data_IF_688617879852
#
_entry.id   IF_688617879852
#
_cell.length_a   1.000
_cell.length_b   1.000
_cell.length_c   1.000
_cell.angle_alpha   90.00
_cell.angle_beta   90.00
_cell.angle_gamma   90.00
#
_symmetry.space_group_name_H-M   'P 1'
#
loop_
_entity.id
_entity.type
_entity.pdbx_description
1 polymer ?
#
# COMPACT_ATOMS: atom_id res chain seq x y z
N UNK A 1 -21.89 -0.46 -35.95
CA UNK A 1 -21.50 -1.66 -35.26
C UNK A 1 -20.43 -0.83 -34.37
N UNK A 2 -21.19 0.63 -33.61
CA UNK A 2 -19.82 1.29 -32.87
C UNK A 2 -19.49 1.38 -31.15
N UNK A 3 -20.49 0.33 -30.88
CA UNK A 3 -20.24 0.31 -29.08
C UNK A 3 -19.89 -1.01 -29.10
N UNK A 4 -19.89 -1.90 -29.76
CA UNK A 4 -19.16 -3.33 -29.53
C UNK A 4 -18.18 -3.53 -28.69
N UNK A 5 -17.03 -2.46 -29.36
CA UNK A 5 -15.62 -2.88 -28.43
C UNK A 5 -15.87 -1.89 -27.61
N UNK A 6 -16.70 -1.12 -27.26
CA UNK A 6 -16.64 -0.18 -25.94
C UNK A 6 -17.33 -0.77 -25.01
N UNK A 7 -18.66 -1.86 -24.99
CA UNK A 7 -19.00 -2.76 -24.54
C UNK A 7 -17.90 -3.91 -23.58
N UNK A 8 -17.01 -4.72 -24.97
CA UNK A 8 -16.49 -5.97 -24.62
C UNK A 8 -15.16 -5.28 -24.07
N UNK A 9 -14.52 -3.84 -24.06
CA UNK A 9 -13.43 -3.48 -22.81
C UNK A 9 -14.47 -2.93 -21.84
N UNK A 10 -15.44 -2.55 -21.25
CA UNK A 10 -16.43 -2.43 -19.99
C UNK A 10 -16.34 -3.74 -19.66
N UNK A 11 -16.44 -4.84 -20.25
CA UNK A 11 -16.71 -6.37 -19.67
C UNK A 11 -15.46 -6.81 -19.45
N UNK A 12 -14.78 -6.62 -19.82
CA UNK A 12 -12.98 -6.99 -19.73
C UNK A 12 -12.39 -6.66 -18.86
N UNK A 13 -12.84 -5.33 -18.51
CA UNK A 13 -12.07 -4.27 -17.59
C UNK A 13 -13.11 -5.18 -16.32
N UNK A 14 -14.32 -4.96 -15.85
CA UNK A 14 -14.95 -5.58 -14.72
C UNK A 14 -14.65 -6.80 -14.76
N UNK A 15 -14.69 -7.71 -15.35
CA UNK A 15 -13.95 -8.91 -15.38
C UNK A 15 -12.64 -9.18 -14.87
N UNK A 16 -11.62 -8.62 -15.04
CA UNK A 16 -10.35 -8.53 -14.85
C UNK A 16 -9.85 -7.87 -13.43
N UNK A 17 -10.74 -6.94 -12.92
CA UNK A 17 -11.01 -6.04 -11.98
C UNK A 17 -12.44 -7.22 -10.81
N UNK A 18 -12.76 -7.88 -10.85
CA UNK A 18 -13.59 -9.16 -10.23
C UNK A 18 -12.23 -10.12 -9.93
N UNK A 19 -11.42 -10.68 -11.33
CA UNK A 19 -10.82 -11.84 -11.09
C UNK A 19 -9.68 -11.26 -9.64
N UNK A 20 -9.17 -10.10 -10.69
CA UNK A 20 -8.29 -9.50 -9.38
C UNK A 20 -8.54 -9.19 -7.90
N UNK A 21 -9.54 -9.09 -7.77
CA UNK A 21 -10.07 -9.03 -6.18
C UNK A 21 -10.31 -10.29 -5.44
N UNK A 22 -10.40 -10.90 -6.53
CA UNK A 22 -10.60 -12.74 -5.79
C UNK A 22 -9.29 -13.49 -6.04
N UNK A 23 -8.83 -13.10 -6.61
CA UNK A 23 -7.18 -13.83 -6.03
C UNK A 23 -6.32 -12.64 -5.44
N UNK A 24 -6.59 -11.58 -5.41
CA UNK A 24 -6.08 -11.05 -3.80
C UNK A 24 -6.23 -11.35 -2.57
N UNK A 25 -8.02 -11.71 -2.06
CA UNK A 25 -8.78 -12.15 -1.19
C UNK A 25 -7.21 -13.42 -1.10
N UNK A 26 -7.71 -14.33 -1.96
CA UNK A 26 -6.83 -15.91 -1.75
C UNK A 26 -5.34 -15.55 -1.52
N UNK A 27 -4.72 -15.03 -1.99
CA UNK A 27 -3.29 -14.52 -1.89
C UNK A 27 -2.70 -13.47 -0.26
N UNK A 28 -4.04 -12.80 -0.07
CA UNK A 28 -3.41 -12.08 0.92
C UNK A 28 -4.10 -12.79 2.56
N UNK A 29 -4.98 -13.76 2.11
CA UNK A 29 -5.22 -14.67 3.45
C UNK A 29 -4.50 -15.79 3.26
N UNK A 30 -3.80 -15.93 2.46
CA UNK A 30 -3.36 -17.20 2.26
C UNK A 30 -3.78 -18.69 2.20
N UNK A 31 -5.09 -18.12 1.42
CA UNK A 31 -5.86 -19.63 0.85
C UNK A 31 -4.84 -20.76 0.41
N UNK A 32 -5.27 -22.07 -0.04
CA UNK A 32 -4.85 -23.08 -0.77
C UNK A 32 -3.66 -22.79 -0.99
N UNK A 33 -2.43 -22.80 0.07
CA UNK A 33 -1.09 -22.60 -0.04
C UNK A 33 -0.36 -21.66 -0.14
N UNK A 34 -1.19 -20.29 0.02
CA UNK A 34 -0.44 -18.77 -0.57
C UNK A 34 0.43 -18.22 0.77
N UNK A 35 0.28 -19.08 1.99
CA UNK A 35 0.57 -18.12 2.78
C UNK A 35 2.20 -17.35 2.81
N UNK A 36 2.64 -18.06 1.88
CA UNK A 36 4.02 -17.38 1.94
C UNK A 36 4.23 -15.82 1.01
N UNK A 37 3.01 -15.96 0.71
CA UNK A 37 3.13 -14.99 -0.34
C UNK A 37 2.78 -13.39 0.57
N UNK A 38 2.16 -13.16 1.59
CA UNK A 38 1.93 -12.48 2.51
C UNK A 38 3.12 -11.60 3.48
N UNK A 39 4.09 -12.58 3.89
CA UNK A 39 5.59 -12.33 4.36
C UNK A 39 6.20 -11.99 3.29
N UNK A 40 6.11 -12.34 2.43
CA UNK A 40 7.64 -12.34 1.04
C UNK A 40 6.85 -10.53 0.09
N UNK A 41 5.89 -10.47 0.50
CA UNK A 41 5.70 -8.94 -0.51
C UNK A 41 5.89 -8.00 0.78
N UNK A 42 5.52 -8.13 2.35
CA UNK A 42 5.98 -7.49 3.16
C UNK A 42 7.76 -7.23 3.20
N UNK A 43 8.59 -8.40 2.95
CA UNK A 43 9.64 -8.50 2.90
C UNK A 43 10.13 -7.59 2.07
N UNK A 44 9.97 -7.72 0.88
CA UNK A 44 9.98 -6.75 -0.65
C UNK A 44 9.34 -5.72 -0.24
N UNK A 45 8.62 -4.98 0.51
CA UNK A 45 8.03 -4.06 0.50
C UNK A 45 9.19 -3.13 1.89
N UNK A 46 9.18 -4.01 2.77
CA UNK A 46 10.84 -3.42 3.63
C UNK A 46 12.18 -2.99 3.35
N UNK A 47 12.45 -3.93 2.65
CA UNK A 47 14.28 -3.49 1.75
C UNK A 47 13.75 -2.34 0.76
N UNK A 48 12.59 -2.08 0.11
CA UNK A 48 12.27 -1.10 -1.01
C UNK A 48 12.35 0.43 0.02
N UNK A 49 11.80 0.31 1.11
CA UNK A 49 12.25 1.71 2.17
C UNK A 49 13.51 1.48 2.44
N UNK A 50 13.96 0.38 2.78
CA UNK A 50 15.43 0.43 3.50
C UNK A 50 16.31 0.91 2.39
N UNK A 51 16.54 0.74 1.14
CA UNK A 51 17.22 0.73 0.18
C UNK A 51 16.85 1.89 0.04
N UNK A 52 15.28 3.03 -0.31
CA UNK A 52 14.76 4.33 -0.21
C UNK A 52 15.75 5.03 0.33
N UNK A 53 15.79 4.60 2.27
CA UNK A 53 16.27 5.80 2.96
C UNK A 53 18.25 5.60 2.73
N UNK A 54 18.41 4.06 2.35
CA UNK A 54 20.16 4.43 2.03
C UNK A 54 20.53 5.43 0.90
N UNK A 55 19.92 5.39 0.09
CA UNK A 55 20.05 6.23 -1.46
C UNK A 55 20.29 8.13 -0.74
N UNK A 56 18.54 7.67 0.18
CA UNK A 56 18.27 9.62 0.65
C UNK A 56 19.51 10.04 1.69
N UNK A 57 19.99 8.97 2.51
CA UNK A 57 21.42 9.22 3.72
C UNK A 57 22.36 9.37 2.57
N UNK A 58 23.03 8.41 1.98
CA UNK A 58 23.78 8.59 1.34
C UNK A 58 24.22 9.99 -0.14
N UNK A 59 22.81 10.12 -0.28
CA UNK A 59 22.86 11.28 -0.95
C UNK A 59 23.39 12.86 -0.16
N UNK A 60 22.73 12.73 0.99
CA UNK A 60 23.42 13.89 1.98
C UNK A 60 24.61 13.77 2.70
N UNK A 61 25.41 12.96 2.14
CA UNK A 61 27.12 12.54 2.81
C UNK A 61 27.23 11.55 4.09
N UNK A 62 26.13 10.66 4.10
CA UNK A 62 26.57 10.07 4.93
C UNK A 62 27.11 8.61 3.85
N UNK A 63 28.00 8.59 4.27
CA UNK A 63 28.65 7.10 3.86
C UNK A 63 29.35 6.32 4.60
N UNK A 64 29.62 6.48 5.69
CA UNK A 64 30.40 5.26 6.52
C UNK A 64 29.12 5.28 7.96
N UNK A 65 29.86 4.11 8.50
CA UNK A 65 29.55 3.65 10.16
C UNK A 65 29.10 4.44 11.24
N UNK A 66 30.42 5.09 11.35
CA UNK A 66 30.76 6.50 11.86
C UNK A 66 29.84 7.88 11.75
N UNK A 67 29.72 8.17 10.82
CA UNK A 67 28.96 9.07 10.68
C UNK A 67 27.50 8.90 10.95
N UNK A 68 26.81 7.23 11.11
CA UNK A 68 25.25 7.10 10.99
C UNK A 68 25.48 6.78 12.64
N UNK A 69 26.59 7.18 13.87
CA UNK A 69 26.73 6.93 14.87
C UNK A 69 26.40 7.91 15.21
N UNK A 70 27.64 9.01 14.89
CA UNK A 70 27.36 10.67 14.85
C UNK A 70 25.86 10.97 14.52
N UNK A 71 25.26 10.82 13.51
CA UNK A 71 23.84 11.58 13.08
C UNK A 71 22.90 10.85 13.34
N UNK A 72 23.16 9.77 14.37
CA UNK A 72 22.09 9.05 14.84
C UNK A 72 20.67 9.52 14.84
N UNK A 73 20.76 10.56 16.03
CA UNK A 73 19.29 11.14 16.21
C UNK A 73 18.69 11.85 15.02
N UNK A 74 19.19 12.19 14.16
CA UNK A 74 18.68 12.55 12.75
C UNK A 74 18.41 11.80 11.56
N UNK A 75 18.86 10.44 11.77
CA UNK A 75 18.58 9.20 10.98
C UNK A 75 16.94 8.65 11.44
N UNK A 76 17.12 8.60 12.88
CA UNK A 76 15.97 8.13 13.61
C UNK A 76 14.76 9.10 13.66
N UNK A 77 15.11 10.30 13.67
CA UNK A 77 14.23 11.39 13.35
C UNK A 77 13.54 11.24 12.05
N UNK A 78 14.26 10.85 11.13
CA UNK A 78 13.92 11.37 9.68
C UNK A 78 13.35 10.06 9.16
N UNK A 79 13.38 8.72 9.40
CA UNK A 79 12.68 7.43 9.53
C UNK A 79 11.87 7.31 10.48
N UNK A 80 11.63 8.13 11.66
CA UNK A 80 10.44 7.63 12.42
C UNK A 80 8.93 8.87 11.67
N UNK A 81 9.85 10.23 11.37
CA UNK A 81 8.38 10.67 10.66
C UNK A 81 8.34 10.31 9.39
N UNK A 82 8.96 10.05 8.44
CA UNK A 82 8.30 9.16 7.21
C UNK A 82 7.76 8.08 7.28
N UNK A 83 7.60 7.07 8.40
CA UNK A 83 7.28 6.12 8.98
C UNK A 83 5.70 6.37 9.31
N UNK A 84 5.59 7.54 10.04
CA UNK A 84 4.64 8.01 10.65
C UNK A 84 3.38 8.53 9.72
N UNK A 85 4.41 9.46 8.69
CA UNK A 85 3.54 10.05 7.87
C UNK A 85 2.85 8.92 6.93
N UNK A 86 3.53 8.25 6.40
CA UNK A 86 3.20 7.21 5.60
C UNK A 86 2.54 6.55 5.96
N UNK A 87 2.20 5.83 7.28
CA UNK A 87 0.73 5.35 8.21
C UNK A 87 -0.29 5.92 8.32
N UNK A 88 0.16 7.16 8.46
CA UNK A 88 -1.54 8.07 8.45
C UNK A 88 -2.00 8.25 7.37
N UNK A 89 -1.23 8.54 6.10
CA UNK A 89 -1.63 8.53 4.80
C UNK A 89 -2.53 7.05 4.25
N UNK A 90 -1.52 6.08 4.55
CA UNK A 90 -2.50 5.00 4.41
C UNK A 90 -3.82 4.85 5.24
N UNK A 91 -4.16 4.93 6.50
CA UNK A 91 -5.10 5.46 7.53
C UNK A 91 -6.13 6.27 6.72
N UNK A 92 -6.07 7.52 6.20
CA UNK A 92 -6.26 8.21 5.73
C UNK A 92 -7.00 7.71 4.31
N UNK A 93 -6.39 6.96 3.67
CA UNK A 93 -6.93 6.74 2.13
C UNK A 93 -7.37 5.21 2.09
N UNK A 94 -7.06 4.58 2.71
CA UNK A 94 -8.32 3.68 3.04
C UNK A 94 -9.28 3.57 3.91
N UNK A 95 -9.71 4.50 5.35
CA UNK A 95 -11.00 4.45 5.53
C UNK A 95 -11.29 5.74 5.71
N UNK A 96 -10.63 6.80 5.06
CA UNK A 96 -11.92 8.08 5.04
C UNK A 96 -11.81 8.17 3.49
N UNK A 97 -10.83 7.68 2.74
CA UNK A 97 -11.22 8.50 1.02
C UNK A 97 -11.89 7.30 0.18
N UNK A 98 -11.32 5.86 0.45
CA UNK A 98 -12.22 5.06 -0.01
C UNK A 98 -13.38 4.47 0.13
N UNK A 99 -13.51 4.56 1.97
CA UNK A 99 -14.99 4.42 2.20
C UNK A 99 -15.99 5.29 2.12
N UNK A 100 -15.27 6.83 1.75
CA UNK A 100 -16.81 7.28 1.38
C UNK A 100 -16.91 7.18 -0.38
N UNK A 101 -15.56 7.17 -0.92
CA UNK A 101 -16.40 6.64 -2.51
C UNK A 101 -16.59 5.47 -2.42
N UNK A 102 -16.49 4.55 -1.78
CA UNK A 102 -17.36 3.29 -1.86
C UNK A 102 -18.63 3.32 -1.43
N UNK A 103 -18.86 4.17 -0.14
CA UNK A 103 -20.56 4.21 -0.05
C UNK A 103 -21.36 5.50 -0.84
N UNK A 104 -20.61 5.97 -1.71
CA UNK A 104 -20.91 6.61 -2.68
C UNK A 104 -21.34 5.60 -3.52
N UNK A 105 -20.64 4.78 -4.19
CA UNK A 105 -20.61 3.74 -5.45
C UNK A 105 -21.57 2.55 -5.17
N UNK A 106 -22.51 2.83 -4.05
CA UNK A 106 -23.35 2.04 -3.35
C UNK A 106 -22.78 0.50 -2.55
N UNK A 107 -21.66 0.62 -2.21
CA UNK A 107 -20.91 -0.88 -1.93
C UNK A 107 -21.22 -0.63 -0.47
N UNK A 108 -21.65 -1.67 0.23
CA UNK A 108 -21.64 -1.81 2.21
C UNK A 108 -20.43 -1.53 2.56
N UNK A 109 -19.57 -0.53 2.95
CA UNK A 109 -18.47 0.01 3.52
C UNK A 109 -19.07 0.68 4.59
N UNK A 110 -20.34 0.99 4.61
CA UNK A 110 -20.81 1.43 6.24
C UNK A 110 -20.05 1.28 7.55
N UNK A 111 -19.60 -0.59 7.63
CA UNK A 111 -19.61 -0.85 8.77
C UNK A 111 -18.00 -0.56 9.02
N UNK A 112 -16.90 -0.27 7.75
CA UNK A 112 -15.49 0.31 7.89
C UNK A 112 -15.39 1.37 8.24
N UNK A 113 -16.64 2.45 9.00
CA UNK A 113 -16.29 3.73 8.68
C UNK A 113 -16.05 4.17 10.22
N UNK A 114 -14.72 4.83 10.60
CA UNK A 114 -14.28 4.73 11.76
C UNK A 114 -15.19 5.50 12.75
N UNK A 115 -15.82 6.49 12.04
CA UNK A 115 -16.88 7.68 12.92
C UNK A 115 -18.38 6.87 13.44
N UNK A 116 -18.79 5.58 12.63
CA UNK A 116 -19.92 4.98 12.87
C UNK A 116 -19.59 3.85 14.27
N UNK A 117 -19.14 4.54 14.80
CA UNK A 117 -18.96 3.25 16.28
C UNK A 117 -19.16 3.67 17.24
#
# INVERSE_FOLDING_TARGET
>A
MCCLPSIVLVLFGLATVSSAAALSDTLYWGGEGYEWFRPTMLTIASLSLIIGLFVYFRNRGICTFDDLKRQRRKVINTSLLVLIIAYLSYLLFNYVILTEVGILLGIEWESSRFWNK
#
